data_IF_692993264775
#
_entry.id   IF_692993264775
#
_cell.length_a   1.000
_cell.length_b   1.000
_cell.length_c   1.000
_cell.angle_alpha   90.00
_cell.angle_beta   90.00
_cell.angle_gamma   90.00
#
_symmetry.space_group_name_H-M   'P 1'
#
loop_
_entity.id
_entity.type
_entity.pdbx_description
1 polymer ?
#
# COMPACT_ATOMS: atom_id res chain seq x y z
N UNK A 1 -21.91 26.33 -24.85
CA UNK A 1 -20.81 26.72 -25.14
C UNK A 1 -19.95 27.10 -23.81
N UNK A 2 -20.43 25.83 -22.85
CA UNK A 2 -19.92 25.92 -21.09
C UNK A 2 -18.44 25.86 -21.30
N UNK A 3 -17.41 26.97 -21.02
CA UNK A 3 -16.06 27.12 -20.78
C UNK A 3 -16.17 26.43 -19.52
N UNK A 4 -15.92 25.13 -19.41
CA UNK A 4 -15.31 24.11 -18.63
C UNK A 4 -13.74 24.52 -17.96
N UNK A 5 -14.10 25.27 -16.43
CA UNK A 5 -13.16 25.24 -16.34
C UNK A 5 -12.20 24.55 -15.48
N UNK A 6 -10.79 24.22 -16.45
CA UNK A 6 -10.01 23.03 -16.19
C UNK A 6 -9.22 23.38 -14.83
N UNK A 7 -9.81 22.83 -13.62
CA UNK A 7 -9.40 23.29 -12.56
C UNK A 7 -7.60 22.81 -12.97
N UNK A 8 -6.50 24.00 -12.29
CA UNK A 8 -5.10 23.96 -11.88
C UNK A 8 -4.65 22.17 -11.59
N UNK A 9 -3.50 21.89 -12.04
CA UNK A 9 -3.67 20.21 -11.15
C UNK A 9 -2.98 20.84 -10.06
N UNK A 10 -3.14 20.25 -9.08
CA UNK A 10 -2.89 20.34 -7.80
C UNK A 10 -0.96 19.28 -7.53
N UNK A 11 -0.68 20.31 -6.73
CA UNK A 11 0.76 20.37 -6.23
C UNK A 11 0.58 19.28 -4.57
N UNK A 12 1.38 17.92 -4.96
CA UNK A 12 1.31 16.92 -3.99
C UNK A 12 2.95 17.38 -2.95
N UNK A 13 2.27 17.45 -1.28
CA UNK A 13 3.56 17.17 -0.39
C UNK A 13 4.09 16.21 -0.12
N UNK A 14 5.07 15.05 -0.57
CA UNK A 14 5.93 13.90 -0.10
C UNK A 14 6.81 13.95 0.90
N UNK A 15 6.79 13.29 2.12
CA UNK A 15 7.41 12.83 3.32
C UNK A 15 8.72 12.16 2.79
N UNK A 16 9.82 12.58 2.59
CA UNK A 16 10.83 11.69 2.28
C UNK A 16 11.70 10.76 3.10
N UNK A 17 12.46 11.90 4.16
CA UNK A 17 13.13 11.28 4.92
C UNK A 17 13.03 12.50 6.54
N UNK A 18 13.64 11.48 7.52
CA UNK A 18 13.58 12.37 8.67
C UNK A 18 15.04 12.10 9.38
N UNK A 19 15.74 13.50 9.65
CA UNK A 19 16.93 12.82 10.48
C UNK A 19 16.98 14.07 11.18
N UNK A 20 18.19 13.60 12.22
CA UNK A 20 19.10 15.06 12.94
C UNK A 20 19.14 15.51 12.01
N UNK A 21 20.04 15.12 11.02
CA UNK A 21 21.40 16.05 10.27
C UNK A 21 20.74 15.60 8.61
N UNK A 22 20.54 16.08 7.57
CA UNK A 22 20.78 15.95 6.18
C UNK A 22 21.61 16.35 5.41
N UNK A 23 21.80 15.36 4.67
CA UNK A 23 22.83 15.72 3.17
C UNK A 23 22.35 16.00 1.91
N UNK A 24 22.22 17.49 1.21
CA UNK A 24 21.33 16.94 -0.36
C UNK A 24 22.47 17.71 -1.08
N UNK A 25 21.93 17.24 -2.52
CA UNK A 25 22.76 18.46 -3.13
C UNK A 25 21.55 19.04 -4.55
N UNK A 26 22.12 20.41 -4.03
CA UNK A 26 20.74 21.08 -5.21
C UNK A 26 21.93 20.82 -7.00
N UNK A 27 21.04 20.38 -7.75
CA UNK A 27 21.81 19.68 -9.22
C UNK A 27 21.51 20.76 -10.02
N UNK A 28 20.71 21.97 -9.69
CA UNK A 28 20.73 23.23 -10.80
C UNK A 28 20.30 24.67 -9.88
N UNK A 29 20.26 25.61 -10.09
CA UNK A 29 20.24 26.53 -8.92
C UNK A 29 18.59 26.55 -8.18
N UNK A 30 18.37 26.82 -7.66
CA UNK A 30 17.44 27.25 -6.58
C UNK A 30 17.05 28.21 -5.44
N UNK A 31 16.39 28.87 -5.77
CA UNK A 31 15.49 29.79 -5.40
C UNK A 31 15.52 29.44 -3.44
N UNK A 32 16.01 30.07 -2.40
CA UNK A 32 16.04 30.22 -1.17
C UNK A 32 16.57 31.29 0.02
N UNK A 33 15.37 31.65 0.83
CA UNK A 33 16.02 33.14 1.35
C UNK A 33 15.75 34.26 0.34
N UNK A 34 15.66 34.80 -0.80
CA UNK A 34 15.59 35.22 -1.48
C UNK A 34 17.06 34.81 -2.28
N UNK A 35 17.59 34.16 -2.54
CA UNK A 35 18.81 33.89 -2.90
C UNK A 35 18.95 33.10 -3.39
N UNK A 36 19.75 32.48 -5.11
CA UNK A 36 20.30 31.35 -6.10
C UNK A 36 21.19 30.32 -4.28
N UNK A 37 21.36 29.17 -4.82
CA UNK A 37 21.69 27.92 -4.28
C UNK A 37 22.19 26.68 -5.08
N UNK A 38 23.18 26.26 -5.09
CA UNK A 38 23.70 25.18 -5.44
C UNK A 38 24.46 24.25 -5.27
N UNK A 39 24.38 22.87 -5.80
CA UNK A 39 25.53 21.99 -4.83
C UNK A 39 25.63 21.59 -3.69
N UNK A 40 26.58 20.90 -3.12
CA UNK A 40 26.19 20.22 -1.51
C UNK A 40 25.82 20.85 -1.00
N UNK A 41 25.20 20.75 0.07
CA UNK A 41 24.20 21.14 1.05
C UNK A 41 23.73 21.07 2.51
N UNK A 42 23.90 21.03 3.67
CA UNK A 42 24.25 20.74 4.58
C UNK A 42 22.46 21.55 6.13
N UNK A 43 21.50 20.03 6.16
CA UNK A 43 20.88 20.88 7.44
C UNK A 43 20.95 20.57 8.76
N UNK A 44 20.59 20.61 9.76
CA UNK A 44 21.24 20.36 11.37
C UNK A 44 19.92 20.76 11.96
N UNK A 45 19.51 19.71 13.03
CA UNK A 45 18.47 19.77 14.03
C UNK A 45 19.25 20.88 14.94
N UNK A 46 19.30 22.07 15.54
CA UNK A 46 19.84 22.69 16.68
C UNK A 46 19.00 23.45 17.12
N UNK A 47 18.69 23.46 18.71
CA UNK A 47 17.37 24.12 19.58
C UNK A 47 16.57 24.30 18.99
N UNK A 48 16.02 23.12 18.73
CA UNK A 48 14.43 22.51 18.35
C UNK A 48 14.04 23.23 16.73
N UNK A 49 15.37 23.59 16.11
CA UNK A 49 15.05 24.18 14.93
C UNK A 49 15.64 24.01 13.56
N UNK A 50 15.44 24.44 12.73
CA UNK A 50 16.59 23.83 11.11
C UNK A 50 18.46 25.02 11.50
N UNK A 51 19.21 24.43 11.65
CA UNK A 51 20.27 25.01 11.57
C UNK A 51 20.92 25.27 9.71
N UNK A 52 20.91 26.28 8.94
CA UNK A 52 21.49 26.32 7.94
C UNK A 52 22.13 27.38 7.46
N UNK A 53 23.63 27.35 6.95
CA UNK A 53 24.31 28.51 6.75
C UNK A 53 24.63 29.41 7.75
N UNK A 54 24.52 28.99 9.12
CA UNK A 54 24.81 29.71 10.80
C UNK A 54 23.68 30.35 11.09
N UNK A 55 22.66 30.25 10.33
CA UNK A 55 21.02 30.88 10.60
C UNK A 55 20.16 29.92 11.27
N UNK A 56 19.04 30.00 12.13
CA UNK A 56 18.14 29.41 12.64
C UNK A 56 17.08 29.38 12.04
N UNK A 57 16.24 28.25 11.35
CA UNK A 57 15.14 28.63 10.46
C UNK A 57 13.45 27.84 11.26
N UNK A 58 12.26 28.26 11.28
CA UNK A 58 11.36 27.27 11.70
C UNK A 58 11.20 26.40 10.71
N UNK A 59 11.39 27.13 9.17
CA UNK A 59 11.24 26.25 7.33
C UNK A 59 12.04 26.73 7.04
N UNK A 60 12.67 25.78 6.15
CA UNK A 60 13.11 26.15 4.94
C UNK A 60 12.37 25.78 3.58
N UNK A 61 12.33 26.56 2.39
CA UNK A 61 11.75 26.26 1.38
C UNK A 61 12.58 27.00 -0.16
N UNK A 62 13.02 25.41 -0.44
CA UNK A 62 13.85 25.44 -1.40
C UNK A 62 13.28 25.26 -2.65
N UNK A 63 13.15 26.91 -3.85
CA UNK A 63 11.90 26.55 -5.23
C UNK A 63 13.39 26.67 -5.87
N UNK A 64 12.71 25.33 -6.84
CA UNK A 64 13.50 25.33 -8.54
C UNK A 64 13.69 26.52 -9.65
N UNK A 65 14.84 26.82 -9.82
CA UNK A 65 14.14 27.97 -10.96
C UNK A 65 14.05 27.50 -12.47
N UNK A 66 13.68 26.35 -12.28
CA UNK A 66 13.61 25.63 -13.58
C UNK A 66 12.99 24.60 -13.42
N UNK A 67 11.65 24.12 -14.23
CA UNK A 67 10.93 22.72 -14.43
C UNK A 67 11.97 21.25 -14.16
N UNK A 68 12.66 21.18 -14.87
CA UNK A 68 13.94 20.20 -14.88
C UNK A 68 15.17 20.64 -14.07
N UNK A 69 15.04 21.55 -12.85
CA UNK A 69 15.62 21.42 -12.06
C UNK A 69 15.43 20.16 -10.66
N UNK A 70 16.54 19.80 -10.53
CA UNK A 70 16.08 18.41 -9.68
C UNK A 70 17.35 18.63 -8.12
N UNK A 71 16.88 17.93 -7.29
CA UNK A 71 17.75 18.10 -5.98
C UNK A 71 18.02 16.44 -5.50
N UNK A 72 19.48 15.89 -4.87
CA UNK A 72 19.53 14.54 -4.10
C UNK A 72 19.43 15.01 -3.15
N UNK A 73 18.87 14.27 -1.80
CA UNK A 73 18.88 13.65 -1.27
C UNK A 73 19.93 12.48 -0.25
N UNK A 74 21.01 12.50 -0.19
CA UNK A 74 22.10 11.22 -0.07
C UNK A 74 21.92 9.93 0.78
N UNK A 75 20.90 10.09 1.70
CA UNK A 75 20.39 9.07 3.05
C UNK A 75 19.01 8.98 3.13
N UNK A 76 18.37 8.31 1.70
CA UNK A 76 16.86 8.08 1.72
C UNK A 76 17.16 6.71 2.37
N UNK A 77 16.76 6.43 3.44
CA UNK A 77 16.09 5.13 3.82
C UNK A 77 15.09 4.57 2.68
N UNK A 78 15.35 3.30 2.20
CA UNK A 78 14.26 2.42 1.70
C UNK A 78 14.26 1.07 2.28
N UNK A 79 12.82 0.61 2.35
CA UNK A 79 12.42 -0.54 2.78
C UNK A 79 12.29 -0.26 4.32
N UNK A 80 12.00 0.92 4.98
CA UNK A 80 11.76 1.08 6.27
C UNK A 80 10.78 -0.14 7.24
N UNK A 81 11.77 -0.50 8.05
CA UNK A 81 11.21 -2.08 8.89
C UNK A 81 11.17 -3.16 7.92
N UNK A 82 11.90 -3.05 6.97
CA UNK A 82 12.09 -4.20 6.10
C UNK A 82 13.62 -5.37 6.24
N UNK A 83 13.77 -6.20 6.16
CA UNK A 83 14.68 -6.99 6.24
C UNK A 83 15.99 -7.05 5.43
N UNK A 84 15.78 -5.76 4.38
CA UNK A 84 16.63 -5.57 3.09
C UNK A 84 16.97 -3.98 3.08
N UNK A 85 16.56 -3.07 4.40
CA UNK A 85 16.46 -2.05 4.25
C UNK A 85 17.98 -1.16 4.11
N UNK A 86 18.20 -0.17 3.54
CA UNK A 86 19.10 0.16 2.78
C UNK A 86 19.54 1.73 2.67
N UNK A 87 20.57 2.82 2.95
CA UNK A 87 20.34 4.30 2.44
C UNK A 87 20.70 4.04 1.22
N UNK A 88 20.40 4.99 0.11
CA UNK A 88 20.67 5.66 -1.26
C UNK A 88 20.26 6.97 -1.53
N UNK A 89 21.45 7.40 -2.45
CA UNK A 89 21.15 8.59 -2.66
C UNK A 89 19.93 8.68 -3.67
N UNK A 90 19.06 9.30 -3.58
CA UNK A 90 17.82 9.63 -4.32
C UNK A 90 17.03 11.05 -4.44
N UNK A 91 16.97 11.24 -6.21
CA UNK A 91 16.83 12.24 -7.05
C UNK A 91 15.32 12.33 -7.43
N UNK A 92 15.46 13.54 -7.01
CA UNK A 92 13.84 14.17 -6.87
C UNK A 92 13.88 15.43 -8.02
N UNK A 93 12.53 16.00 -8.48
CA UNK A 93 11.79 16.97 -9.12
C UNK A 93 11.01 17.91 -8.03
N UNK A 94 11.23 19.37 -8.69
CA UNK A 94 10.14 20.15 -7.78
C UNK A 94 10.50 20.69 -6.88
N UNK A 95 10.08 21.36 -5.53
CA UNK A 95 10.54 21.98 -4.59
C UNK A 95 10.88 21.11 -3.47
N UNK A 96 12.36 21.55 -2.54
CA UNK A 96 12.57 21.01 -1.58
C UNK A 96 12.08 21.57 -0.20
N UNK A 97 10.81 21.48 0.66
CA UNK A 97 10.84 21.73 1.90
C UNK A 97 11.39 21.05 2.96
N UNK A 98 12.05 22.10 4.17
CA UNK A 98 12.12 21.05 5.34
C UNK A 98 11.66 22.04 6.98
N UNK A 99 11.15 21.01 7.61
CA UNK A 99 10.66 21.19 8.91
C UNK A 99 10.84 20.45 10.32
N UNK A 100 10.77 20.66 11.08
CA UNK A 100 11.06 20.13 12.45
C UNK A 100 9.79 19.27 12.54
N UNK A 101 10.19 18.26 13.16
CA UNK A 101 9.01 17.17 13.56
C UNK A 101 9.67 15.89 13.95
N UNK A 102 8.88 15.86 15.51
CA UNK A 102 9.17 14.45 16.35
C UNK A 102 10.31 14.96 16.61
N UNK A 103 11.04 15.99 16.90
CA UNK A 103 12.17 16.42 17.11
C UNK A 103 13.54 15.66 16.14
N UNK A 104 13.39 15.75 14.79
CA UNK A 104 13.96 15.44 13.91
C UNK A 104 13.64 16.59 12.78
N UNK A 105 14.52 16.64 11.55
CA UNK A 105 14.30 17.61 10.86
C UNK A 105 13.54 16.63 9.64
N UNK A 106 12.48 17.08 8.62
CA UNK A 106 11.87 15.64 8.03
C UNK A 106 11.78 17.11 6.67
N UNK A 107 12.74 16.01 5.65
CA UNK A 107 12.47 16.60 3.90
C UNK A 107 11.25 16.34 3.10
N UNK A 108 10.63 17.28 2.57
CA UNK A 108 9.39 17.04 1.71
C UNK A 108 9.62 17.40 0.54
N UNK A 109 9.34 16.85 -0.53
CA UNK A 109 9.13 17.03 -1.88
C UNK A 109 7.96 17.76 -1.93
N UNK A 110 7.70 18.69 -2.78
CA UNK A 110 6.45 19.28 -3.60
C UNK A 110 6.39 19.38 -4.55
N UNK A 111 5.42 18.40 -5.60
CA UNK A 111 5.67 18.93 -7.21
C UNK A 111 3.96 18.03 -7.67
N UNK A 112 3.91 18.48 -8.48
CA UNK A 112 2.47 18.55 -9.33
C UNK A 112 2.48 16.82 -9.42
N UNK A 113 1.37 16.40 -9.11
CA UNK A 113 0.73 15.29 -9.22
C UNK A 113 0.82 14.46 -10.30
N UNK A 114 1.02 14.37 -11.82
CA UNK A 114 1.30 13.76 -12.78
C UNK A 114 2.63 13.84 -12.67
N UNK A 115 3.74 14.41 -12.25
CA UNK A 115 5.01 14.14 -11.78
C UNK A 115 5.09 13.25 -10.98
N UNK A 116 4.55 13.10 -9.94
CA UNK A 116 4.64 12.38 -8.51
C UNK A 116 4.12 10.76 -9.30
N UNK A 117 3.29 10.83 -10.28
CA UNK A 117 2.84 9.33 -10.30
C UNK A 117 3.47 9.05 -11.67
N UNK A 118 3.86 9.43 -12.07
CA UNK A 118 5.16 8.90 -13.09
C UNK A 118 6.52 8.08 -12.09
N UNK A 119 6.83 8.77 -10.97
CA UNK A 119 7.50 7.77 -10.18
C UNK A 119 7.05 6.87 -9.77
N UNK A 120 5.78 6.85 -9.17
CA UNK A 120 5.03 6.22 -8.53
C UNK A 120 4.60 4.73 -9.01
N UNK A 121 4.35 5.02 -10.71
CA UNK A 121 3.86 4.24 -11.60
C UNK A 121 5.31 3.01 -12.04
N UNK A 122 6.42 3.89 -11.77
CA UNK A 122 7.64 3.40 -12.32
C UNK A 122 8.26 2.87 -10.80
N UNK A 123 8.08 2.55 -10.42
CA UNK A 123 8.10 1.82 -8.76
C UNK A 123 7.49 0.82 -8.55
N UNK A 124 6.19 0.95 -8.51
CA UNK A 124 5.22 -0.18 -8.28
C UNK A 124 5.46 -1.39 -9.63
N UNK A 125 5.09 -0.96 -11.09
CA UNK A 125 5.27 -1.63 -12.24
C UNK A 125 6.26 -1.20 -13.20
N UNK A 126 6.06 -2.87 -13.78
CA UNK A 126 7.45 -3.01 -14.95
C UNK A 126 7.26 -1.95 -15.99
N UNK A 127 8.80 -1.98 -16.65
CA UNK A 127 8.48 -1.56 -17.80
C UNK A 127 8.00 -1.41 -19.11
N UNK A 128 7.52 -3.12 -19.07
CA UNK A 128 7.48 -4.14 -19.94
C UNK A 128 5.46 -4.16 -19.72
N UNK A 129 4.72 -3.86 -18.38
CA UNK A 129 3.81 -3.64 -18.20
C UNK A 129 2.72 -3.41 -19.94
N UNK A 130 0.96 -3.55 -19.96
CA UNK A 130 0.62 -3.33 -21.10
C UNK A 130 0.07 -2.29 -20.95
N UNK A 131 -0.40 -1.40 -21.91
CA UNK A 131 -0.38 0.17 -21.51
C UNK A 131 -1.95 0.09 -20.79
N UNK A 132 -3.01 -0.09 -21.44
CA UNK A 132 -4.15 -0.34 -20.35
C UNK A 132 -3.58 -0.85 -18.99
N UNK A 133 -2.92 -1.58 -18.48
CA UNK A 133 -2.41 -1.85 -17.36
C UNK A 133 -2.55 -0.73 -16.16
N UNK A 134 -1.39 0.09 -17.23
CA UNK A 134 -0.62 1.34 -17.05
C UNK A 134 -1.66 2.28 -16.45
N UNK A 135 -2.80 3.13 -17.49
CA UNK A 135 -3.78 3.68 -17.55
C UNK A 135 -4.68 3.32 -16.20
N UNK A 136 -5.32 1.97 -15.79
CA UNK A 136 -5.70 1.91 -14.66
C UNK A 136 -5.17 2.16 -13.74
N UNK A 137 -3.83 1.56 -13.89
CA UNK A 137 -2.80 2.01 -12.03
C UNK A 137 -2.87 3.59 -12.31
N UNK A 138 -2.14 4.30 -13.25
CA UNK A 138 -2.46 5.59 -13.24
C UNK A 138 -3.95 6.74 -12.89
N UNK A 139 -4.77 5.70 -13.22
CA UNK A 139 -6.08 6.56 -12.59
C UNK A 139 -6.30 5.83 -11.20
N UNK A 140 -5.92 4.76 -10.59
CA UNK A 140 -6.18 4.56 -8.92
C UNK A 140 -5.06 5.35 -8.40
N UNK A 141 -4.14 5.26 -8.49
CA UNK A 141 -2.45 5.77 -8.15
C UNK A 141 -3.40 7.55 -7.65
N UNK A 142 -3.63 8.22 -8.73
CA UNK A 142 -4.10 9.21 -8.81
C UNK A 142 -5.18 9.38 -7.97
N UNK A 143 -6.86 8.45 -7.86
CA UNK A 143 -7.80 8.52 -7.07
C UNK A 143 -7.29 9.00 -5.59
N UNK A 144 -6.63 7.36 -5.23
CA UNK A 144 -6.03 7.40 -3.84
C UNK A 144 -5.52 8.34 -3.32
N UNK A 145 -4.26 8.93 -4.12
CA UNK A 145 -3.66 10.20 -3.89
C UNK A 145 -4.82 11.62 -3.34
N UNK A 146 -5.60 11.81 -3.90
CA UNK A 146 -6.36 13.21 -4.21
C UNK A 146 -7.47 12.54 -3.03
N UNK A 147 -7.83 11.60 -2.88
CA UNK A 147 -8.43 11.21 -1.89
C UNK A 147 -8.01 11.04 -0.35
N UNK A 148 -6.24 11.20 -0.03
CA UNK A 148 -6.03 11.36 0.70
C UNK A 148 -5.42 12.83 1.50
N UNK A 149 -5.33 13.30 0.13
CA UNK A 149 -4.89 15.06 0.07
C UNK A 149 -6.19 15.89 0.43
N UNK A 150 -7.50 15.36 0.49
CA UNK A 150 -9.07 15.38 0.64
C UNK A 150 -8.98 15.47 2.22
N UNK A 151 -8.63 14.34 2.72
CA UNK A 151 -9.37 13.93 3.92
C UNK A 151 -7.93 14.69 5.07
N UNK A 152 -6.75 14.75 4.51
CA UNK A 152 -6.03 15.65 4.93
C UNK A 152 -6.45 16.62 5.53
N UNK A 153 -7.46 17.65 4.30
CA UNK A 153 -7.19 18.45 4.17
C UNK A 153 -8.63 19.09 5.66
N UNK A 154 -9.78 17.71 5.51
CA UNK A 154 -10.84 17.84 6.35
C UNK A 154 -10.07 17.67 7.49
N UNK A 155 -9.16 16.91 7.72
CA UNK A 155 -8.76 16.69 9.56
C UNK A 155 -8.26 17.64 10.03
N UNK A 156 -7.50 18.71 9.33
CA UNK A 156 -7.41 20.08 9.71
C UNK A 156 -7.92 20.66 10.59
N UNK A 157 -9.54 20.60 10.16
CA UNK A 157 -10.45 21.37 10.66
C UNK A 157 -11.17 20.79 11.97
N UNK A 158 -10.92 19.85 12.97
CA UNK A 158 -11.18 19.15 13.87
C UNK A 158 -12.38 18.40 13.79
N UNK A 159 -11.63 16.97 13.47
CA UNK A 159 -12.38 15.82 13.47
C UNK A 159 -11.65 15.26 14.91
N UNK A 160 -12.41 14.26 16.03
CA UNK A 160 -11.81 13.73 16.79
C UNK A 160 -11.64 12.30 16.00
N UNK A 161 -10.33 11.89 16.12
CA UNK A 161 -9.75 10.43 15.65
C UNK A 161 -10.06 9.41 16.28
N UNK A 162 -10.82 8.65 16.25
CA UNK A 162 -11.52 7.15 16.70
C UNK A 162 -9.57 6.45 16.67
N UNK A 163 -9.42 6.02 17.51
CA UNK A 163 -8.13 5.16 18.22
C UNK A 163 -8.12 4.41 17.35
N UNK A 164 -6.78 4.16 16.72
CA UNK A 164 -6.42 3.30 15.81
C UNK A 164 -5.75 1.77 16.49
N UNK A 165 -5.63 1.95 17.62
CA UNK A 165 -5.19 0.29 18.44
C UNK A 165 -6.29 0.35 19.48
N UNK A 166 -6.74 -1.03 19.57
CA UNK A 166 -7.43 -1.56 21.24
C UNK A 166 -7.08 -2.58 21.26
N UNK A 167 -6.21 -2.35 22.95
CA UNK A 167 -5.82 -3.79 23.16
C UNK A 167 -6.66 -3.90 25.16
N UNK A 168 -7.00 -4.86 25.06
CA UNK A 168 -7.54 -5.50 25.98
C UNK A 168 -6.70 -7.04 26.84
N UNK A 169 -6.86 -7.48 27.61
CA UNK A 169 -6.32 -9.10 28.19
C UNK A 169 -6.37 -9.86 26.97
N UNK A 170 -7.60 -9.69 26.30
CA UNK A 170 -8.40 -11.26 25.01
C UNK A 170 -8.21 -10.33 24.26
N UNK A 171 -8.38 -9.34 23.67
CA UNK A 171 -8.44 -8.95 22.02
C UNK A 171 -7.02 -7.69 21.87
N UNK A 172 -6.02 -7.70 20.67
CA UNK A 172 -6.07 -7.03 20.19
C UNK A 172 -6.60 -6.31 18.91
N UNK A 173 -6.18 -5.33 18.72
CA UNK A 173 -7.32 -5.10 16.91
C UNK A 173 -6.48 -3.40 16.45
N UNK A 174 -5.78 -3.71 15.19
CA UNK A 174 -4.84 -2.62 14.86
C UNK A 174 -5.60 -2.27 13.85
N UNK A 175 -5.64 -0.94 13.49
CA UNK A 175 -6.12 -0.45 11.86
C UNK A 175 -5.30 0.50 11.53
N UNK A 176 -4.75 0.31 10.39
CA UNK A 176 -3.37 1.12 9.78
C UNK A 176 -4.18 2.10 9.16
N UNK A 177 -3.14 2.76 8.59
CA UNK A 177 -3.64 4.28 7.64
C UNK A 177 -4.69 5.22 8.56
N UNK A 178 -4.22 5.26 9.70
CA UNK A 178 -5.49 6.60 10.58
C UNK A 178 -4.16 7.36 10.93
N UNK A 179 -3.11 7.81 11.08
CA UNK A 179 -2.36 8.57 11.83
C UNK A 179 -0.65 9.23 11.46
N UNK A 180 -0.53 8.96 9.97
CA UNK A 180 0.47 8.54 9.69
C UNK A 180 1.14 9.87 9.43
N UNK A 181 0.49 11.26 8.67
CA UNK A 181 1.22 12.29 8.12
C UNK A 181 0.53 13.48 8.54
N UNK A 182 0.66 14.66 9.43
CA UNK A 182 0.00 15.84 9.49
C UNK A 182 0.37 16.84 8.82
N UNK A 183 1.82 16.79 8.41
CA UNK A 183 2.15 18.12 7.80
C UNK A 183 3.04 18.20 6.61
N UNK A 184 2.42 16.95 5.94
CA UNK A 184 2.56 16.39 4.07
C UNK A 184 1.48 15.96 3.96
N UNK A 185 1.33 15.12 2.94
CA UNK A 185 0.10 14.58 1.96
C UNK A 185 0.16 13.09 2.52
N UNK A 186 1.36 12.27 1.82
CA UNK A 186 1.64 11.29 1.78
C UNK A 186 3.19 11.07 2.01
N UNK A 187 3.30 9.88 2.03
CA UNK A 187 5.18 9.54 2.30
C UNK A 187 5.69 8.83 1.14
N UNK A 188 7.17 8.54 1.04
CA UNK A 188 7.02 7.89 0.03
C UNK A 188 7.61 6.52 0.38
N UNK A 189 7.52 5.95 0.97
CA UNK A 189 7.41 4.51 1.49
C UNK A 189 5.75 3.83 1.18
N UNK A 190 6.08 2.48 1.53
CA UNK A 190 5.43 0.88 0.86
C UNK A 190 4.40 1.19 1.65
N UNK A 191 3.79 2.19 2.69
CA UNK A 191 3.10 2.77 3.85
C UNK A 191 1.52 3.57 2.76
N UNK A 192 2.35 4.22 1.96
CA UNK A 192 1.57 5.27 1.05
C UNK A 192 1.40 4.98 -0.21
N UNK A 193 2.71 4.93 -0.96
CA UNK A 193 2.93 4.74 -2.60
C UNK A 193 4.64 4.88 -2.23
N UNK A 194 5.37 3.85 -3.09
CA UNK A 194 6.48 4.22 -3.35
C UNK A 194 6.78 5.07 -4.41
N UNK A 195 7.42 6.28 -3.97
CA UNK A 195 7.83 7.25 -4.65
C UNK A 195 9.83 6.95 -4.57
N UNK A 196 10.11 6.67 -5.26
CA UNK A 196 11.85 7.17 -5.17
C UNK A 196 12.69 8.29 -6.02
N UNK A 197 11.77 9.17 -6.27
CA UNK A 197 11.88 10.36 -7.29
C UNK A 197 12.34 10.08 -9.11
N UNK A 198 13.02 10.57 -9.54
CA UNK A 198 13.85 10.56 -10.89
C UNK A 198 14.86 8.94 -10.88
N UNK A 199 14.90 8.88 -10.03
CA UNK A 199 16.45 7.96 -9.51
C UNK A 199 15.89 6.81 -10.54
N UNK A 200 14.91 6.44 -10.81
CA UNK A 200 14.20 5.25 -11.65
C UNK A 200 14.44 6.19 -12.95
N UNK A 201 14.86 5.69 -14.32
CA UNK A 201 14.12 6.24 -15.44
C UNK A 201 12.91 5.93 -15.66
N UNK A 202 11.78 7.32 -16.05
CA UNK A 202 10.51 6.96 -16.10
C UNK A 202 10.38 6.15 -17.39
N UNK A 203 9.52 5.12 -18.02
CA UNK A 203 9.37 4.20 -19.10
C UNK A 203 8.69 5.55 -19.92
N UNK A 204 8.77 5.52 -21.19
CA UNK A 204 8.02 5.69 -22.15
C UNK A 204 6.78 5.41 -22.20
N UNK A 205 6.17 4.77 -21.80
CA UNK A 205 4.72 3.75 -22.21
C UNK A 205 3.80 4.22 -20.21
N UNK A 206 5.26 4.45 -19.28
CA UNK A 206 4.00 5.64 -18.22
C UNK A 206 3.79 6.66 -18.52
N UNK A 207 4.61 7.27 -19.13
CA UNK A 207 4.74 8.96 -19.29
C UNK A 207 3.04 8.77 -20.69
N UNK A 208 3.31 7.94 -21.29
CA UNK A 208 1.89 7.74 -22.03
C UNK A 208 0.78 7.21 -21.49
N UNK A 209 0.76 6.36 -20.54
CA UNK A 209 -0.47 6.09 -19.49
C UNK A 209 -0.82 7.67 -19.06
N UNK A 210 0.24 7.96 -17.85
CA UNK A 210 -0.22 9.44 -17.39
C UNK A 210 -1.03 10.14 -18.37
N UNK A 211 -0.26 10.62 -19.19
CA UNK A 211 -0.57 11.72 -20.04
C UNK A 211 -2.03 11.21 -20.55
N UNK A 212 -2.16 10.44 -21.12
CA UNK A 212 -3.65 9.62 -22.04
C UNK A 212 -4.72 9.52 -20.93
N UNK A 213 -4.38 9.52 -19.78
CA UNK A 213 -5.26 9.51 -17.89
C UNK A 213 -5.12 10.86 -17.43
N UNK A 214 -4.34 12.16 -18.37
CA UNK A 214 -4.57 13.12 -17.28
C UNK A 214 -5.61 13.47 -16.64
N UNK A 215 -5.47 13.79 -15.81
CA UNK A 215 -6.81 13.93 -14.62
C UNK A 215 -8.11 13.22 -14.14
N UNK A 216 -7.36 11.63 -15.15
CA UNK A 216 -8.89 10.70 -14.90
C UNK A 216 -9.10 10.40 -13.52
N UNK A 217 -10.05 10.23 -12.41
CA UNK A 217 -10.12 9.39 -10.91
C UNK A 217 -11.18 8.94 -11.32
N UNK A 218 -11.41 7.78 -10.36
CA UNK A 218 -12.44 7.04 -9.55
C UNK A 218 -13.44 7.88 -8.70
N UNK A 219 -14.75 7.94 -9.34
CA UNK A 219 -15.85 8.91 -7.95
C UNK A 219 -16.73 8.00 -8.05
N UNK A 220 -17.28 8.09 -6.91
CA UNK A 220 -18.70 7.33 -6.51
C UNK A 220 -19.32 8.15 -5.53
N UNK A 221 -21.00 8.25 -5.42
CA UNK A 221 -21.51 9.59 -5.11
C UNK A 221 -20.97 10.64 -4.88
N UNK A 222 -20.38 11.19 -5.97
CA UNK A 222 -19.62 12.99 -5.82
C UNK A 222 -18.58 12.94 -4.64
N UNK A 223 -18.14 11.72 -4.31
CA UNK A 223 -17.09 11.78 -3.70
C UNK A 223 -15.66 11.04 -4.13
N UNK A 224 -14.70 11.20 -4.05
CA UNK A 224 -13.55 10.53 -4.35
C UNK A 224 -13.59 9.17 -3.82
N UNK A 225 -12.72 8.48 -4.97
CA UNK A 225 -13.15 6.94 -4.43
C UNK A 225 -11.33 6.59 -3.29
N UNK A 226 -11.26 6.35 -2.44
CA UNK A 226 -10.17 5.40 -2.01
C UNK A 226 -9.90 4.17 -2.96
N UNK A 227 -8.99 4.17 -3.82
CA UNK A 227 -8.83 3.20 -5.05
C UNK A 227 -7.57 2.42 -4.45
N UNK A 228 -7.77 1.27 -3.43
CA UNK A 228 -7.03 0.57 -2.59
C UNK A 228 -6.85 -0.56 -3.99
N UNK A 229 -5.75 -1.09 -4.07
CA UNK A 229 -5.28 -2.38 -5.03
C UNK A 229 -4.23 -3.30 -4.11
N UNK A 230 -4.50 -4.78 -4.98
CA UNK A 230 -3.64 -5.46 -4.30
C UNK A 230 -3.01 -6.65 -5.37
N UNK A 231 -2.39 -7.43 -5.33
CA UNK A 231 -0.90 -7.69 -6.14
C UNK A 231 -2.24 -9.08 -6.56
N UNK A 232 -2.52 -9.84 -6.04
CA UNK A 232 -3.41 -11.08 -6.03
C UNK A 232 -4.76 -11.18 -4.99
N UNK A 233 -6.15 -10.99 -5.43
CA UNK A 233 -7.13 -11.56 -5.13
C UNK A 233 -7.51 -12.87 -4.68
N UNK A 234 -6.77 -13.70 -5.16
CA UNK A 234 -7.03 -15.33 -4.43
C UNK A 234 -8.66 -15.58 -5.20
N UNK A 235 -9.06 -14.99 -6.45
CA UNK A 235 -10.21 -15.08 -7.39
C UNK A 235 -11.37 -14.66 -6.30
N UNK A 236 -11.36 -13.59 -5.22
CA UNK A 236 -12.26 -13.20 -4.41
C UNK A 236 -11.60 -12.06 -3.98
N UNK A 237 -12.16 -11.08 -4.39
CA UNK A 237 -12.26 -9.23 -4.16
C UNK A 237 -13.00 -8.95 -2.70
N UNK A 238 -12.47 -8.57 -1.46
CA UNK A 238 -12.89 -8.23 -0.35
C UNK A 238 -13.22 -6.97 -0.30
N UNK A 239 -13.96 -6.67 1.13
CA UNK A 239 -14.88 -5.83 1.19
C UNK A 239 -13.67 -4.65 2.19
N UNK A 240 -13.65 -3.10 1.77
CA UNK A 240 -12.82 -2.07 2.94
C UNK A 240 -12.75 -2.92 4.04
N UNK A 241 -13.86 -2.96 4.83
CA UNK A 241 -14.60 -2.75 6.45
C UNK A 241 -13.81 -4.09 6.86
N UNK A 242 -13.24 -4.93 6.28
CA UNK A 242 -12.80 -6.57 6.95
C UNK A 242 -11.31 -6.12 7.20
N UNK A 243 -10.30 -5.35 6.34
CA UNK A 243 -9.28 -4.60 6.56
C UNK A 243 -8.77 -3.43 7.55
N UNK A 244 -9.56 -2.38 7.00
CA UNK A 244 -9.61 -1.01 7.96
C UNK A 244 -10.98 -0.88 8.53
N UNK A 245 -11.60 0.51 8.10
CA UNK A 245 -12.41 1.04 9.29
C UNK A 245 -13.66 0.30 9.00
N UNK A 246 -14.41 -0.10 10.06
CA UNK A 246 -15.66 -0.58 9.95
C UNK A 246 -17.03 0.37 9.65
N UNK A 247 -16.44 1.00 8.11
CA UNK A 247 -16.97 1.64 6.79
C UNK A 247 -17.67 0.54 5.69
N UNK A 248 -18.44 0.65 5.38
CA UNK A 248 -18.80 0.19 3.52
C UNK A 248 -18.43 1.37 2.45
N UNK A 249 -17.66 0.96 2.01
CA UNK A 249 -17.53 2.37 1.13
C UNK A 249 -18.12 1.45 -0.29
N UNK A 250 -19.27 1.84 -0.97
CA UNK A 250 -20.16 1.02 -2.06
C UNK A 250 -19.38 0.64 -2.95
N UNK A 251 -18.45 1.39 -3.54
CA UNK A 251 -17.73 0.66 -4.62
C UNK A 251 -16.72 0.08 -4.51
N UNK A 252 -16.39 -0.38 -3.40
CA UNK A 252 -15.01 -1.30 -2.63
C UNK A 252 -16.07 -2.90 -2.69
N UNK A 253 -16.64 -3.48 -3.47
CA UNK A 253 -17.49 -4.59 -3.37
C UNK A 253 -16.72 -6.15 -3.21
N UNK A 254 -17.65 -6.81 -2.77
CA UNK A 254 -16.63 -8.08 -2.42
C UNK A 254 -16.98 -8.67 -4.02
N UNK A 255 -16.95 -9.99 -4.83
CA UNK A 255 -16.84 -9.95 -6.16
C UNK A 255 -15.89 -10.68 -6.62
N UNK A 256 -16.37 -11.83 -7.24
CA UNK A 256 -15.33 -13.05 -7.67
C UNK A 256 -14.71 -12.29 -8.76
N UNK A 257 -13.10 -12.78 -9.03
CA UNK A 257 -12.86 -12.28 -10.16
C UNK A 257 -12.46 -12.79 -11.50
N UNK A 258 -13.72 -12.92 -12.07
CA UNK A 258 -14.34 -13.39 -13.10
C UNK A 258 -14.86 -12.47 -14.14
N UNK A 259 -16.04 -12.69 -15.00
CA UNK A 259 -16.89 -11.80 -15.78
C UNK A 259 -18.40 -11.99 -14.92
N UNK A 260 -18.67 -10.81 -15.08
CA UNK A 260 -19.82 -10.41 -14.09
C UNK A 260 -20.79 -11.54 -14.00
N UNK A 261 -21.26 -12.04 -15.53
CA UNK A 261 -22.62 -12.84 -15.44
C UNK A 261 -21.82 -14.22 -15.62
N UNK A 262 -20.78 -15.31 -14.98
CA UNK A 262 -20.22 -16.21 -14.57
C UNK A 262 -21.09 -16.76 -13.28
N UNK A 263 -20.47 -16.87 -12.30
CA UNK A 263 -20.91 -17.46 -11.21
C UNK A 263 -21.04 -16.57 -9.63
N UNK A 264 -22.04 -16.38 -9.07
CA UNK A 264 -21.74 -15.63 -7.89
C UNK A 264 -20.45 -15.88 -6.85
N UNK A 265 -19.75 -15.09 -6.00
CA UNK A 265 -19.09 -15.23 -5.13
C UNK A 265 -19.67 -16.09 -4.02
N UNK A 266 -19.48 -17.74 -3.90
CA UNK A 266 -20.15 -18.77 -2.52
C UNK A 266 -19.89 -17.74 -1.24
N UNK A 267 -20.40 -17.87 -0.43
CA UNK A 267 -20.51 -16.96 0.88
C UNK A 267 -19.29 -17.50 1.65
N UNK A 268 -18.04 -16.64 1.30
CA UNK A 268 -16.84 -17.09 2.17
C UNK A 268 -16.62 -16.92 3.73
N UNK A 269 -17.78 -16.27 4.26
CA UNK A 269 -17.66 -15.83 5.70
C UNK A 269 -18.02 -17.27 6.47
N UNK A 270 -18.81 -18.15 5.79
CA UNK A 270 -18.97 -19.65 6.43
C UNK A 270 -17.71 -20.48 6.30
N UNK A 271 -17.06 -20.72 7.66
CA UNK A 271 -15.80 -21.35 7.38
C UNK A 271 -15.51 -22.65 6.74
N UNK A 272 -16.74 -23.44 6.33
CA UNK A 272 -16.82 -24.67 5.65
C UNK A 272 -16.63 -24.40 4.00
N UNK A 273 -17.70 -23.38 3.86
CA UNK A 273 -17.33 -23.09 2.08
C UNK A 273 -15.88 -22.09 1.89
N UNK A 274 -15.23 -21.24 3.02
CA UNK A 274 -14.12 -20.45 2.64
C UNK A 274 -13.28 -21.77 2.63
N UNK A 275 -13.04 -22.80 3.56
CA UNK A 275 -12.09 -23.93 3.51
C UNK A 275 -12.07 -24.64 2.10
N UNK A 276 -13.24 -24.85 1.52
CA UNK A 276 -13.60 -25.56 0.18
C UNK A 276 -12.99 -24.72 -0.61
N UNK A 277 -13.38 -23.42 -0.78
CA UNK A 277 -12.41 -22.67 -1.90
C UNK A 277 -11.31 -22.03 -1.69
N UNK A 278 -10.94 -22.24 -0.54
CA UNK A 278 -9.40 -21.98 -0.31
C UNK A 278 -8.54 -23.25 -1.04
N UNK A 279 -8.96 -24.80 -0.40
CA UNK A 279 -8.71 -25.73 -1.13
C UNK A 279 -8.70 -25.77 -2.41
N UNK A 280 -9.62 -25.73 -2.84
CA UNK A 280 -10.39 -25.64 -4.37
C UNK A 280 -9.20 -24.82 -5.14
N UNK A 281 -9.36 -24.71 -6.80
CA UNK A 281 -8.39 -23.60 -7.70
C UNK A 281 -9.38 -23.38 -8.64
N UNK A 282 -10.57 -22.16 -8.76
CA UNK A 282 -11.54 -21.84 -9.29
C UNK A 282 -10.96 -20.88 -10.50
N UNK A 283 -11.32 -20.99 -11.56
CA UNK A 283 -10.89 -19.88 -13.04
C UNK A 283 -11.17 -18.41 -12.22
N UNK A 284 -10.67 -18.02 -12.51
CA UNK A 284 -9.71 -16.42 -12.16
C UNK A 284 -9.04 -15.72 -13.00
N UNK A 285 -9.23 -14.25 -13.43
CA UNK A 285 -8.41 -13.65 -14.13
C UNK A 285 -6.89 -13.64 -13.80
N UNK A 286 -6.99 -13.71 -11.99
CA UNK A 286 -5.61 -13.67 -11.45
C UNK A 286 -4.94 -15.09 -11.45
N UNK A 287 -5.90 -16.31 -11.68
CA UNK A 287 -5.63 -17.43 -11.66
C UNK A 287 -4.67 -17.91 -12.85
N UNK A 288 -3.56 -17.47 -13.16
CA UNK A 288 -2.63 -17.24 -14.32
C UNK A 288 -1.56 -17.83 -13.72
N UNK A 289 -0.44 -18.94 -14.85
CA UNK A 289 0.33 -19.09 -15.13
C UNK A 289 1.54 -18.40 -16.25
N UNK A 290 0.89 -17.71 -17.09
CA UNK A 290 1.36 -16.71 -17.91
C UNK A 290 2.72 -15.87 -17.63
N UNK A 291 3.53 -16.18 -17.62
CA UNK A 291 5.11 -15.58 -17.52
C UNK A 291 4.84 -14.08 -17.75
N UNK A 292 4.47 -13.82 -19.39
CA UNK A 292 4.44 -12.49 -19.43
C UNK A 292 3.60 -11.60 -19.39
N UNK A 293 2.56 -12.17 -18.27
CA UNK A 293 1.20 -11.43 -17.27
C UNK A 293 1.99 -11.15 -16.31
N UNK A 294 2.21 -12.33 -15.44
CA UNK A 294 2.99 -12.22 -14.00
C UNK A 294 4.26 -11.17 -14.20
N UNK A 295 5.33 -11.38 -14.92
CA UNK A 295 6.31 -10.47 -15.34
C UNK A 295 5.76 -8.91 -15.49
N UNK A 296 4.65 -8.73 -15.43
CA UNK A 296 4.42 -7.47 -15.98
C UNK A 296 4.09 -6.62 -14.46
N UNK A 297 3.48 -7.57 -13.63
CA UNK A 297 3.32 -6.87 -11.96
C UNK A 297 4.19 -7.61 -10.78
N UNK A 298 5.04 -8.77 -11.19
CA UNK A 298 5.85 -9.37 -9.95
C UNK A 298 7.63 -8.95 -10.97
N UNK A 299 8.01 -8.21 -9.71
CA UNK A 299 9.29 -7.63 -9.61
C UNK A 299 10.07 -9.05 -9.41
N UNK A 300 11.67 -8.87 -10.03
CA UNK A 300 12.60 -10.15 -10.29
C UNK A 300 12.76 -11.21 -8.87
N UNK A 301 12.82 -10.62 -8.19
CA UNK A 301 12.43 -11.18 -6.72
C UNK A 301 11.44 -12.21 -6.91
N UNK A 302 9.87 -11.86 -6.74
CA UNK A 302 8.97 -12.19 -6.65
C UNK A 302 8.32 -13.11 -7.56
N UNK A 303 9.12 -13.25 -8.85
CA UNK A 303 9.17 -14.32 -9.72
C UNK A 303 9.43 -15.63 -9.46
N UNK A 304 10.05 -16.20 -8.75
CA UNK A 304 10.12 -17.07 -7.77
C UNK A 304 9.52 -18.01 -7.00
N UNK A 305 8.27 -16.35 -6.48
CA UNK A 305 6.92 -17.23 -6.16
C UNK A 305 5.55 -17.68 -7.09
N UNK A 306 5.52 -18.87 -7.25
CA UNK A 306 4.43 -19.17 -7.88
C UNK A 306 3.39 -19.89 -8.01
N UNK A 307 3.03 -19.58 -6.51
CA UNK A 307 2.07 -20.35 -5.87
C UNK A 307 0.92 -19.28 -5.26
N UNK A 308 1.49 -17.95 -5.75
CA UNK A 308 0.89 -17.05 -4.65
C UNK A 308 -0.55 -17.04 -4.71
N UNK A 309 -1.41 -17.74 -5.56
CA UNK A 309 -2.95 -17.88 -6.77
C UNK A 309 -3.26 -18.91 -4.75
N UNK A 310 -2.60 -19.86 -4.75
CA UNK A 310 -2.64 -21.07 -3.66
C UNK A 310 -1.63 -21.33 -3.35
N UNK A 311 -1.33 -21.00 -2.29
CA UNK A 311 0.13 -21.01 -1.52
C UNK A 311 0.14 -22.03 -0.02
N UNK A 312 1.32 -22.38 0.17
CA UNK A 312 1.51 -23.16 1.40
C UNK A 312 2.65 -23.21 2.04
N UNK A 313 2.18 -22.48 3.86
CA UNK A 313 3.57 -22.88 4.66
C UNK A 313 3.18 -24.02 5.34
N UNK A 314 4.22 -23.83 5.77
CA UNK A 314 4.54 -24.75 7.21
C UNK A 314 5.37 -24.25 7.96
N UNK A 315 4.89 -24.24 9.23
CA UNK A 315 5.50 -23.98 10.49
C UNK A 315 5.65 -25.30 11.72
N UNK A 316 6.99 -25.69 12.25
CA UNK A 316 6.92 -26.12 13.30
C UNK A 316 6.37 -25.66 14.79
N UNK A 317 6.26 -26.20 15.87
CA UNK A 317 5.24 -25.62 17.23
C UNK A 317 6.40 -24.57 17.64
N UNK A 318 7.72 -24.74 17.79
CA UNK A 318 8.78 -23.36 17.90
C UNK A 318 8.66 -22.11 17.16
N UNK A 319 8.90 -22.51 15.86
CA UNK A 319 8.61 -21.00 15.13
C UNK A 319 7.15 -20.45 15.16
N UNK A 320 5.98 -21.33 14.63
CA UNK A 320 4.96 -20.46 15.35
C UNK A 320 4.83 -20.19 16.76
N UNK A 321 5.28 -20.85 17.59
CA UNK A 321 5.52 -20.12 19.02
C UNK A 321 6.26 -18.94 19.19
N UNK A 322 7.51 -18.95 18.55
CA UNK A 322 8.48 -17.67 18.54
C UNK A 322 7.72 -16.29 17.65
N UNK A 323 7.45 -17.06 16.52
CA UNK A 323 6.68 -15.73 15.85
C UNK A 323 5.16 -14.74 16.44
N UNK A 324 4.45 -15.93 17.01
CA UNK A 324 3.80 -14.92 17.88
C UNK A 324 3.83 -14.42 19.43
N UNK A 325 4.80 -14.94 19.61
CA UNK A 325 5.75 -14.35 21.24
C UNK A 325 6.43 -13.07 20.96
N UNK A 326 7.14 -13.21 19.79
CA UNK A 326 7.81 -12.33 19.62
C UNK A 326 7.14 -10.66 19.01
N UNK A 327 5.61 -11.54 17.80
CA UNK A 327 5.44 -9.76 17.27
C UNK A 327 4.42 -9.17 18.16
N UNK A 328 3.44 -10.18 18.88
CA UNK A 328 2.47 -9.72 19.98
C UNK A 328 2.83 -9.28 20.91
N UNK A 329 4.35 -9.74 21.69
CA UNK A 329 5.03 -9.61 23.38
C UNK A 329 3.91 -9.96 24.28
N UNK A 330 3.11 -11.07 23.99
CA UNK A 330 2.57 -12.06 25.00
C UNK A 330 2.91 -13.47 25.08
N UNK A 331 3.33 -14.07 26.16
CA UNK A 331 3.84 -15.65 26.34
C UNK A 331 2.40 -16.54 26.21
N UNK A 332 2.10 -17.10 25.17
CA UNK A 332 1.21 -18.27 24.69
C UNK A 332 1.69 -20.13 25.38
N UNK A 333 2.81 -20.06 25.68
CA UNK A 333 2.76 -21.66 25.86
C UNK A 333 3.12 -22.56 24.75
N UNK A 334 3.26 -23.49 24.49
CA UNK A 334 3.16 -24.46 23.63
C UNK A 334 1.35 -23.64 22.93
N UNK A 335 1.55 -23.79 21.36
CA UNK A 335 0.07 -23.30 20.71
C UNK A 335 -0.71 -24.60 20.46
N UNK A 336 -1.66 -24.58 20.55
CA UNK A 336 -2.97 -25.87 20.83
C UNK A 336 -3.91 -25.27 19.76
N UNK A 337 -4.27 -24.20 19.09
CA UNK A 337 -4.89 -24.00 17.86
C UNK A 337 -4.79 -22.55 17.34
N UNK A 338 -5.13 -22.43 16.01
CA UNK A 338 -5.13 -21.03 15.58
C UNK A 338 -6.49 -20.99 14.65
N UNK A 339 -7.68 -20.62 15.72
CA UNK A 339 -9.05 -20.38 15.22
C UNK A 339 -9.41 -19.34 14.67
N UNK A 340 -9.66 -19.27 13.10
CA UNK A 340 -10.33 -18.59 12.44
C UNK A 340 -11.90 -18.14 13.22
N UNK A 341 -12.12 -17.15 14.09
CA UNK A 341 -13.23 -16.58 14.68
C UNK A 341 -14.26 -16.62 13.47
N UNK A 342 -14.05 -14.87 12.59
CA UNK A 342 -14.36 -14.46 11.94
C UNK A 342 -14.01 -13.84 10.38
N UNK A 343 -14.73 -14.18 9.57
CA UNK A 343 -14.09 -14.11 7.95
C UNK A 343 -14.67 -12.71 7.03
N UNK A 344 -14.11 -12.20 6.40
CA UNK A 344 -15.12 -11.21 5.44
C UNK A 344 -15.50 -12.25 4.29
N UNK A 345 -15.80 -11.35 3.19
CA UNK A 345 -16.66 -12.05 2.09
C UNK A 345 -15.56 -12.09 1.06
N UNK A 346 -14.36 -12.29 0.79
CA UNK A 346 -13.33 -12.95 -0.06
C UNK A 346 -13.24 -14.23 1.42
N UNK A 347 -13.47 -14.53 2.44
CA UNK A 347 -12.47 -15.59 3.01
C UNK A 347 -11.49 -15.25 4.05
N UNK A 348 -10.88 -13.99 3.86
CA UNK A 348 -9.99 -13.53 4.58
C UNK A 348 -9.96 -13.14 5.94
N UNK A 349 -9.41 -14.17 6.83
CA UNK A 349 -9.62 -13.61 8.20
C UNK A 349 -9.49 -12.60 8.95
N UNK A 350 -10.58 -11.80 9.52
CA UNK A 350 -10.25 -10.52 10.25
C UNK A 350 -10.22 -10.54 11.61
N UNK A 351 -10.63 -11.77 11.97
CA UNK A 351 -10.61 -11.93 13.99
C UNK A 351 -10.12 -13.95 14.17
N UNK A 352 -9.02 -13.87 14.31
CA UNK A 352 -8.21 -14.94 15.09
C UNK A 352 -7.77 -15.03 16.14
N UNK A 353 -8.36 -16.65 16.88
CA UNK A 353 -8.69 -16.56 18.53
C UNK A 353 -7.29 -17.55 18.09
N UNK A 354 -5.72 -17.15 19.13
CA UNK A 354 -4.60 -17.48 19.55
C UNK A 354 -4.99 -19.01 20.53
N UNK A 355 -4.60 -19.82 20.38
CA UNK A 355 -4.99 -20.96 21.73
C UNK A 355 -3.51 -21.16 22.11
N UNK A 356 -2.70 -21.07 23.14
CA UNK A 356 -1.52 -21.32 24.02
C UNK A 356 -1.88 -21.84 25.42
N UNK A 357 -1.27 -23.16 25.54
CA UNK A 357 -1.16 -23.63 27.32
C UNK A 357 -1.39 -22.71 28.20
N UNK A 358 -0.76 -21.63 27.45
CA UNK A 358 -1.20 -20.44 29.28
C UNK A 358 -1.96 -19.24 29.02
N UNK A 359 -2.28 -18.75 27.70
CA UNK A 359 -3.13 -17.75 27.17
C UNK A 359 -3.57 -17.99 26.10
N UNK A 360 -4.55 -17.17 25.66
CA UNK A 360 -5.44 -17.27 24.43
C UNK A 360 -5.61 -15.78 24.40
N UNK A 361 -5.76 -15.57 23.06
CA UNK A 361 -5.62 -14.18 22.99
C UNK A 361 -6.49 -14.16 21.32
N UNK A 362 -7.42 -13.02 20.89
CA UNK A 362 -7.83 -12.28 19.75
C UNK A 362 -7.40 -11.63 19.34
N UNK A 363 -6.78 -11.70 18.03
CA UNK A 363 -6.07 -10.82 17.07
C UNK A 363 -6.98 -10.44 16.00
N UNK A 364 -6.98 -9.04 15.57
CA UNK A 364 -8.41 -8.82 15.04
C UNK A 364 -8.12 -7.93 13.51
N UNK A 365 -8.15 -7.42 12.11
CA UNK A 365 -7.79 -6.89 11.40
C UNK A 365 -6.63 -7.80 10.71
N UNK A 366 -6.82 -7.55 9.20
CA UNK A 366 -6.45 -8.57 8.22
C UNK A 366 -4.49 -8.12 8.07
N UNK A 367 -4.24 -7.17 8.30
CA UNK A 367 -2.70 -7.22 8.35
C UNK A 367 -2.23 -7.74 9.61
N UNK A 368 -3.06 -7.30 10.71
CA UNK A 368 -2.44 -7.75 11.69
C UNK A 368 -1.90 -9.59 11.82
N UNK A 369 -2.90 -9.62 11.45
CA UNK A 369 -3.33 -11.52 11.54
C UNK A 369 -1.78 -11.62 10.65
N UNK A 370 -1.90 -11.19 9.21
CA UNK A 370 -0.62 -11.52 8.65
C UNK A 370 1.17 -11.08 9.25
N UNK A 371 1.19 -9.74 10.25
CA UNK A 371 2.11 -9.71 10.40
C UNK A 371 3.00 -10.94 11.89
N UNK A 372 1.27 -10.83 12.46
CA UNK A 372 1.60 -11.75 13.99
C UNK A 372 2.49 -13.65 13.25
N UNK A 373 2.07 -13.19 12.17
CA UNK A 373 2.24 -15.14 11.60
C UNK A 373 3.58 -15.14 10.63
N UNK A 374 4.55 -14.40 10.59
CA UNK A 374 5.54 -13.69 9.24
C UNK A 374 6.43 -12.61 9.81
N UNK A 375 7.52 -13.26 9.79
CA UNK A 375 8.92 -12.21 10.27
C UNK A 375 8.91 -11.51 9.09
N UNK A 376 8.71 -11.55 7.80
CA UNK A 376 8.01 -10.48 6.99
C UNK A 376 7.01 -9.74 6.79
N UNK A 377 6.15 -11.10 5.63
CA UNK A 377 4.71 -10.68 5.88
C UNK A 377 4.40 -12.01 5.05
N UNK A 378 2.66 -12.35 5.64
CA UNK A 378 2.37 -13.90 4.98
C UNK A 378 1.64 -13.22 4.22
N UNK A 379 1.37 -13.76 2.67
CA UNK A 379 0.76 -13.24 1.68
C UNK A 379 -0.56 -12.85 1.60
N UNK A 380 -1.75 -13.41 2.45
CA UNK A 380 -2.90 -12.63 2.70
C UNK A 380 -3.24 -13.77 4.04
N UNK A 381 -4.39 -13.23 4.46
CA UNK A 381 -4.79 -13.85 5.35
C UNK A 381 -6.05 -14.77 5.19
N UNK A 382 -6.29 -15.00 4.24
CA UNK A 382 -7.26 -15.52 3.10
C UNK A 382 -6.65 -17.84 3.53
N UNK A 383 -6.71 -17.85 4.42
CA UNK A 383 -6.18 -19.58 4.83
C UNK A 383 -7.13 -19.84 5.50
N UNK A 384 -6.67 -21.48 5.86
CA UNK A 384 -7.05 -22.17 6.87
C UNK A 384 -5.66 -22.85 7.28
N UNK A 385 -5.80 -23.43 8.39
CA UNK A 385 -4.71 -23.76 9.72
C UNK A 385 -4.90 -25.57 9.64
N UNK A 386 -4.30 -26.43 9.27
CA UNK A 386 -3.98 -27.61 9.39
C UNK A 386 -2.91 -28.31 10.49
N UNK A 387 -3.90 -29.03 11.42
CA UNK A 387 -2.36 -29.42 12.41
C UNK A 387 -2.32 -31.00 12.31
N UNK A 388 -0.87 -31.57 12.82
CA UNK A 388 -0.24 -32.25 12.26
C UNK A 388 0.72 -32.40 13.76
N UNK A 389 1.08 -34.20 13.65
CA UNK A 389 2.47 -34.62 14.49
C UNK A 389 1.79 -34.30 15.59
N UNK A 390 0.44 -34.84 16.16
CA UNK A 390 -0.05 -34.30 17.81
C UNK A 390 0.36 -34.99 18.79
N UNK A 391 1.13 -34.17 20.40
CA UNK A 391 1.92 -34.90 21.10
C UNK A 391 1.04 -34.84 22.02
N UNK A 392 0.70 -35.15 23.18
CA UNK A 392 0.17 -34.52 24.34
C UNK A 392 -1.07 -33.53 24.46
N UNK A 393 -1.86 -33.74 23.10
CA UNK A 393 -2.56 -32.49 22.69
C UNK A 393 -1.90 -31.62 21.97
N UNK A 394 -0.67 -31.26 21.84
CA UNK A 394 -0.09 -30.31 21.69
C UNK A 394 0.60 -30.61 19.85
N UNK A 395 -0.09 -29.78 18.69
CA UNK A 395 0.53 -29.98 17.17
C UNK A 395 2.09 -29.49 17.43
N UNK A 396 2.67 -30.20 16.93
CA UNK A 396 4.32 -30.58 16.63
C UNK A 396 4.38 -29.59 15.05
N UNK A 397 3.27 -29.58 14.36
CA UNK A 397 3.08 -28.57 12.78
C UNK A 397 2.25 -28.24 12.50
N UNK A 398 2.24 -26.67 12.37
CA UNK A 398 0.99 -25.81 11.25
C UNK A 398 1.22 -25.83 10.41
N UNK A 399 0.33 -26.55 9.27
CA UNK A 399 0.09 -26.05 7.61
C UNK A 399 -0.67 -25.25 7.70
N UNK A 400 -0.38 -23.92 6.70
CA UNK A 400 -1.32 -22.84 6.86
C UNK A 400 -1.43 -22.76 5.23
N UNK A 401 -2.71 -23.27 4.52
CA UNK A 401 -2.84 -23.25 2.80
C UNK A 401 -3.62 -21.78 3.08
N UNK A 402 -3.08 -21.29 2.10
CA UNK A 402 -4.15 -19.73 1.79
C UNK A 402 -4.08 -19.70 0.49
N UNK A 403 -4.74 -18.71 0.37
CA UNK A 403 -5.18 -17.86 -1.30
C UNK A 403 -4.51 -16.01 -1.32
N UNK A 404 -3.96 -16.25 -2.81
CA UNK A 404 -4.19 -14.61 -2.95
C UNK A 404 -2.79 -14.12 -2.02
N UNK A 405 -2.74 -12.60 -2.71
CA UNK A 405 -0.83 -11.43 -1.74
C UNK A 405 -2.00 -10.72 -1.98
N UNK A 406 -2.02 -9.96 -1.01
CA UNK A 406 -2.16 -8.58 -0.47
C UNK A 406 -4.06 -9.02 0.08
N UNK A 407 -4.49 -7.52 0.54
CA UNK A 407 -5.45 -7.41 1.57
C UNK A 407 -6.50 -7.91 0.37
N UNK A 408 -6.64 -7.99 -0.92
CA UNK A 408 -7.57 -8.25 -1.43
C UNK A 408 -8.87 -7.33 -2.13
N UNK A 409 -8.97 -6.06 -1.61
CA UNK A 409 -9.59 -5.07 -1.87
C UNK A 409 -9.23 -4.06 -3.28
N UNK A 410 -10.72 -4.10 -3.74
CA UNK A 410 -10.48 -3.23 -4.74
C UNK A 410 -9.40 -3.93 -6.09
N UNK A 411 -8.76 -3.06 -6.86
CA UNK A 411 -8.27 -4.06 -7.90
C UNK A 411 -7.32 -5.02 -7.57
N UNK A 412 -7.00 -6.27 -8.44
CA UNK A 412 -6.50 -6.88 -8.33
C UNK A 412 -5.49 -6.51 -8.99
N UNK A 413 -4.05 -6.34 -9.46
CA UNK A 413 -2.97 -6.34 -10.40
C UNK A 413 -3.01 -7.70 -11.65
N UNK A 414 -2.67 -8.66 -10.50
CA UNK A 414 -2.35 -9.18 -11.86
C UNK A 414 -4.22 -10.46 -12.51
N UNK A 415 -4.81 -9.80 -11.94
CA UNK A 415 -6.26 -9.84 -12.48
C UNK A 415 -6.39 -8.30 -13.92
N UNK A 416 -6.31 -7.64 -13.61
CA UNK A 416 -5.67 -6.50 -14.24
C UNK A 416 -5.22 -6.60 -15.78
N UNK A 417 -3.80 -6.87 -15.41
CA UNK A 417 -2.95 -7.03 -16.19
C UNK A 417 -3.37 -8.28 -17.26
N UNK A 418 -4.06 -9.44 -16.68
CA UNK A 418 -4.58 -10.46 -17.48
C UNK A 418 -5.75 -10.39 -18.22
N UNK A 419 -6.40 -9.12 -18.01
CA UNK A 419 -7.87 -8.27 -18.61
C UNK A 419 -7.60 -7.24 -19.47
N UNK A 420 -5.82 -6.69 -19.37
CA UNK A 420 -5.42 -5.91 -20.53
C UNK A 420 -4.58 -7.10 -21.32
N UNK A 421 -4.28 -8.10 -21.09
CA UNK A 421 -3.94 -9.07 -22.57
C UNK A 421 -5.32 -9.48 -22.98
N UNK A 422 -6.46 -9.80 -22.38
CA UNK A 422 -7.61 -9.98 -23.51
C UNK A 422 -8.06 -8.91 -23.93
N UNK A 423 -7.21 -7.72 -24.22
CA UNK A 423 -7.72 -6.96 -24.87
C UNK A 423 -9.14 -6.10 -24.52
N UNK A 424 -9.43 -5.74 -22.61
CA UNK A 424 -9.94 -5.06 -22.07
C UNK A 424 -9.34 -3.74 -22.03
N UNK A 425 -10.20 -2.73 -21.96
CA UNK A 425 -9.39 -1.39 -21.96
C UNK A 425 -9.77 -0.93 -20.50
N UNK A 426 -8.61 -0.27 -20.27
CA UNK A 426 -8.74 0.02 -18.93
C UNK A 426 -10.08 0.80 -17.82
N UNK A 427 -10.79 1.17 -18.98
CA UNK A 427 -12.23 1.89 -18.15
C UNK A 427 -12.56 0.62 -17.29
N UNK A 428 -13.28 -0.61 -18.58
CA UNK A 428 -13.62 -1.67 -18.08
C UNK A 428 -13.10 -2.16 -16.96
N UNK A 429 -11.57 -2.21 -17.19
CA UNK A 429 -10.76 -3.10 -15.64
C UNK A 429 -11.33 -2.13 -14.81
N UNK A 430 -10.93 -1.02 -14.80
CA UNK A 430 -11.51 -0.12 -13.57
C UNK A 430 -12.76 -0.26 -13.06
N UNK A 431 -13.97 -0.54 -14.19
CA UNK A 431 -15.30 -0.40 -13.72
C UNK A 431 -15.79 -2.09 -13.27
N UNK A 432 -14.97 -2.81 -13.77
CA UNK A 432 -15.06 -4.20 -13.06
C UNK A 432 -14.64 -4.19 -11.50
N UNK A 433 -13.46 -3.62 -11.33
CA UNK A 433 -13.19 -3.73 -9.76
C UNK A 433 -13.79 -2.89 -8.82
N UNK A 434 -14.23 -1.65 -9.60
CA UNK A 434 -14.52 -0.67 -8.53
C UNK A 434 -16.73 -0.14 -8.82
N UNK A 435 -17.13 -1.62 -8.77
CA UNK A 435 -18.33 -1.36 -9.10
C UNK A 435 -19.05 -0.52 -8.76
N UNK A 436 -19.58 0.88 -9.65
CA UNK A 436 -20.82 1.60 -9.05
C UNK A 436 -19.83 2.72 -8.53
N UNK A 437 -18.81 3.02 -9.10
CA UNK A 437 -17.91 4.07 -9.28
C UNK A 437 -18.04 4.55 -10.86
N UNK A 438 -17.59 5.57 -10.70
CA UNK A 438 -17.42 6.06 -12.40
C UNK A 438 -16.14 7.05 -12.53
N UNK A 439 -15.93 6.88 -14.30
CA UNK A 439 -14.58 7.50 -14.34
C UNK A 439 -14.42 9.04 -14.85
N UNK A 440 -14.52 10.26 -13.71
CA UNK A 440 -14.34 11.45 -13.59
C UNK A 440 -13.24 12.21 -14.29
N UNK A 441 -13.24 13.31 -14.79
CA UNK A 441 -11.80 14.35 -14.60
C UNK A 441 -11.78 15.62 -13.28
N UNK A 442 -10.97 15.64 -12.60
CA UNK A 442 -10.65 16.56 -11.36
C UNK A 442 -10.29 17.54 -11.94
N UNK A 443 -9.37 17.65 -13.04
CA UNK A 443 -8.54 18.65 -13.86
C UNK A 443 -8.20 18.61 -15.03
#
# INVERSE_FOLDING_TARGET
METSNRKEQPIVSVGIVSASKLLFSLNAPYTVCGSQRCGKQVVELAEGRILWENALYDELLFEPTDVHSSFTLEDVTIGVNFHWERKEAQTFLGKLRFIVQDNNICAINELPVETYLTSVISSEMRATSSLELLKAHAVISRSWLLEQMEQRKAENNNVEKQPSFFKTDEEIVRWYDREDHKRFDVCADDHCQRYQGITKAANKHVVEAIQQTAGEILTSHGEICDARYSKCCGGAVEEFQYCWENIKKPYLQALPDTLPDTTPLPDLTDETVARQWILSSPDAFCNTTDQKVLSQVLNDFDQETTDFYRWSQTYSQAEVKQLLEEKLEVQFGDIIDLVPLSRGKSGRIYRLKIVGKERTLTIGKELEIRRALSKSHLYSSAFIVEKADIKDGVPQKFIIKGAGWGHGVGLCQIGAAMMGKQGYRYEEILLHYYKGAEITKAY
#
